data_IF_529665315740
#
_entry.id   IF_529665315740
#
_cell.length_a   1.000
_cell.length_b   1.000
_cell.length_c   1.000
_cell.angle_alpha   90.00
_cell.angle_beta   90.00
_cell.angle_gamma   90.00
#
_symmetry.space_group_name_H-M   'P 1'
#
loop_
_entity.id
_entity.type
_entity.pdbx_description
1 polymer ?
#
# COMPACT_ATOMS: atom_id res chain seq x y z
N UNK A 1 9.10 19.41 -5.29
CA UNK A 1 8.92 18.71 -6.94
C UNK A 1 7.70 17.68 -6.64
N UNK A 2 6.58 17.83 -7.87
CA UNK A 2 5.71 17.23 -7.38
C UNK A 2 6.02 15.49 -8.50
N UNK A 3 5.25 14.32 -8.09
CA UNK A 3 6.51 13.30 -8.70
C UNK A 3 4.68 12.90 -9.20
N UNK A 4 4.84 12.33 -10.53
CA UNK A 4 4.08 11.97 -11.18
C UNK A 4 4.11 10.33 -11.35
N UNK A 5 2.91 9.66 -11.30
CA UNK A 5 2.79 8.40 -11.67
C UNK A 5 1.93 7.99 -12.69
N UNK A 6 2.58 7.52 -13.89
CA UNK A 6 1.76 7.47 -15.28
C UNK A 6 0.80 5.98 -14.83
N UNK A 7 -0.24 6.06 -15.52
CA UNK A 7 -1.15 5.15 -15.55
C UNK A 7 -1.57 4.12 -14.25
N UNK A 8 -1.32 4.73 -12.95
CA UNK A 8 -0.98 4.31 -11.61
C UNK A 8 -2.30 4.28 -10.94
N UNK A 9 -3.37 4.57 -11.22
CA UNK A 9 -4.70 4.61 -10.93
C UNK A 9 -5.15 3.55 -10.79
N UNK A 10 -5.45 2.81 -9.73
CA UNK A 10 -6.44 1.50 -9.99
C UNK A 10 -7.72 1.69 -10.22
N UNK A 11 -8.31 2.77 -10.18
CA UNK A 11 -9.85 3.16 -10.74
C UNK A 11 -10.22 2.94 -12.19
N UNK A 12 -9.15 3.57 -12.67
CA UNK A 12 -8.89 4.29 -14.32
C UNK A 12 -8.01 3.91 -15.29
N UNK A 13 -6.88 3.17 -14.79
CA UNK A 13 -5.80 3.06 -15.13
C UNK A 13 -5.14 4.93 -15.83
N UNK A 14 -5.69 5.97 -15.20
CA UNK A 14 -4.84 6.77 -15.45
C UNK A 14 -3.43 7.45 -14.71
N UNK A 15 -3.27 8.45 -14.70
CA UNK A 15 -2.14 9.33 -13.71
C UNK A 15 -2.66 9.71 -12.47
N UNK A 16 -1.49 9.32 -11.67
CA UNK A 16 -1.79 10.24 -10.22
C UNK A 16 -0.71 11.24 -10.18
N UNK A 17 -1.08 11.56 -9.38
CA UNK A 17 0.61 12.79 -8.60
C UNK A 17 0.38 12.83 -7.17
N UNK A 18 2.00 13.32 -6.17
CA UNK A 18 2.04 13.46 -5.10
C UNK A 18 1.22 15.07 -4.83
N UNK A 19 0.88 15.04 -3.60
CA UNK A 19 0.25 16.07 -2.67
C UNK A 19 0.39 15.96 -1.18
N UNK A 20 1.21 16.98 -0.72
CA UNK A 20 1.31 16.89 0.80
C UNK A 20 -0.01 18.01 1.61
N UNK A 21 -0.78 17.43 3.06
CA UNK A 21 -1.87 18.07 3.15
C UNK A 21 -0.92 18.05 4.70
N UNK A 22 -2.01 18.46 5.71
CA UNK A 22 -1.51 18.56 7.20
C UNK A 22 -1.35 17.21 7.54
N UNK A 23 -2.37 16.28 7.11
CA UNK A 23 -2.12 14.87 7.72
C UNK A 23 -1.08 13.87 7.18
N UNK A 24 -0.49 14.02 5.98
CA UNK A 24 0.35 13.36 5.28
C UNK A 24 0.60 13.43 3.83
N UNK A 25 1.14 12.91 3.22
CA UNK A 25 1.72 12.68 1.73
C UNK A 25 0.41 11.75 1.23
N UNK A 26 0.14 11.73 0.20
CA UNK A 26 -1.05 10.91 -0.58
C UNK A 26 -0.99 11.38 -2.08
N UNK A 27 -1.68 10.48 -2.67
CA UNK A 27 -1.58 10.47 -4.19
C UNK A 27 -3.14 10.51 -4.41
N UNK A 28 -3.35 11.79 -5.60
CA UNK A 28 -4.85 11.85 -6.50
C UNK A 28 -4.27 11.53 -7.77
N UNK A 29 -5.21 10.74 -8.39
CA UNK A 29 -5.51 10.49 -9.73
C UNK A 29 -5.78 11.53 -10.56
N UNK A 30 -5.60 12.38 -11.41
CA UNK A 30 -5.95 13.61 -12.46
C UNK A 30 -7.09 13.14 -13.03
N UNK A 31 -7.45 12.07 -13.28
CA UNK A 31 -8.58 12.01 -14.35
C UNK A 31 -10.02 11.16 -13.25
N UNK A 32 -9.70 11.09 -12.36
CA UNK A 32 -11.10 10.42 -12.06
C UNK A 32 -10.60 10.93 -10.07
N UNK A 33 -9.77 11.26 -9.56
CA UNK A 33 -9.69 12.08 -8.34
C UNK A 33 -9.83 11.00 -7.19
N UNK A 34 -9.43 9.68 -7.61
CA UNK A 34 -8.98 8.94 -6.88
C UNK A 34 -7.89 9.24 -5.95
N UNK A 35 -7.75 9.47 -4.58
CA UNK A 35 -7.24 9.61 -3.54
C UNK A 35 -6.79 8.51 -2.93
N UNK A 36 -5.29 8.12 -2.79
CA UNK A 36 -4.67 7.23 -1.39
C UNK A 36 -3.46 7.60 -0.95
N UNK A 37 -3.59 7.25 0.32
CA UNK A 37 -2.73 7.97 1.32
C UNK A 37 -1.33 7.04 0.66
N UNK A 38 -0.10 7.90 1.28
CA UNK A 38 1.11 6.72 0.67
C UNK A 38 1.25 6.60 2.59
N UNK A 39 1.69 5.60 2.81
CA UNK A 39 1.94 4.16 4.01
C UNK A 39 3.65 4.86 4.07
N UNK A 40 4.17 6.17 5.03
CA UNK A 40 5.03 5.87 5.60
C UNK A 40 5.78 4.94 6.01
N UNK A 41 7.08 4.52 5.62
CA UNK A 41 7.24 3.20 6.71
C UNK A 41 8.22 3.70 7.93
N UNK A 42 7.65 5.18 8.21
CA UNK A 42 7.52 5.30 10.15
C UNK A 42 6.75 4.20 10.95
N UNK A 43 5.41 3.90 9.91
CA UNK A 43 4.27 2.68 10.61
C UNK A 43 4.27 1.64 10.41
N UNK A 44 5.43 1.12 9.93
CA UNK A 44 6.08 -0.49 9.72
C UNK A 44 6.66 -1.16 10.88
N UNK A 45 6.97 -0.82 12.25
CA UNK A 45 7.15 -1.33 13.28
C UNK A 45 6.37 -1.76 14.16
N UNK A 46 5.28 -1.83 13.77
CA UNK A 46 3.87 -2.69 14.61
C UNK A 46 2.76 -3.76 13.48
N UNK A 47 3.00 -3.51 12.22
CA UNK A 47 2.72 -4.15 11.38
C UNK A 47 2.92 -5.54 10.86
N UNK A 48 3.68 -6.20 11.04
CA UNK A 48 4.45 -7.19 10.66
C UNK A 48 4.16 -8.87 11.78
N UNK A 49 2.70 -9.02 11.60
CA UNK A 49 1.99 -10.37 12.11
C UNK A 49 0.46 -10.21 11.92
N UNK A 50 -0.32 -11.82 11.26
CA UNK A 50 -1.44 -11.52 10.70
C UNK A 50 -1.60 -11.08 9.22
N UNK A 51 -1.01 -12.63 8.56
CA UNK A 51 -1.45 -12.67 7.02
C UNK A 51 -0.76 -14.01 7.22
N UNK A 52 -1.36 -15.02 6.94
CA UNK A 52 -1.19 -16.77 6.17
C UNK A 52 -0.85 -17.94 7.79
N UNK A 53 -1.28 -17.56 8.77
CA UNK A 53 -1.85 -19.19 8.73
C UNK A 53 -2.62 -19.87 8.44
N UNK A 54 -2.43 -20.70 7.07
CA UNK A 54 -3.11 -21.37 6.48
C UNK A 54 -2.43 -22.80 6.52
N UNK A 55 -2.30 -23.68 7.19
CA UNK A 55 -2.74 -24.89 6.94
C UNK A 55 -1.07 -25.99 6.32
N UNK A 56 -0.03 -26.45 7.52
CA UNK A 56 -0.48 -27.58 6.78
C UNK A 56 0.23 -28.59 7.89
N UNK A 57 -0.16 -30.20 7.83
CA UNK A 57 0.05 -30.69 8.88
C UNK A 57 1.54 -31.49 8.22
N UNK A 58 2.29 -31.84 9.24
CA UNK A 58 3.28 -33.03 8.89
C UNK A 58 3.51 -33.77 10.59
N UNK A 59 3.44 -34.67 10.76
CA UNK A 59 3.83 -35.45 12.21
C UNK A 59 4.90 -36.02 11.31
N UNK A 60 6.03 -36.25 12.29
CA UNK A 60 7.19 -37.11 12.39
C UNK A 60 7.79 -36.29 13.84
N UNK A 61 8.13 -37.37 14.52
CA UNK A 61 8.44 -38.87 14.92
C UNK A 61 9.32 -39.20 16.52
N UNK A 62 9.17 -40.37 17.25
CA UNK A 62 9.89 -41.07 17.73
C UNK A 62 11.09 -40.48 18.17
N UNK A 63 10.89 -40.52 19.71
CA UNK A 63 12.56 -41.81 20.14
C UNK A 63 11.72 -41.94 21.86
#
# INVERSE_FOLDING_TARGET
MEMVFYRSCPKCKGDMHTRRDFYGDFKECLQCGLMQDLETESDSEHRSEKVLATESRDKHEAA
#
